data_IF_941015529308
#
_entry.id   IF_941015529308
#
_cell.length_a   1.000
_cell.length_b   1.000
_cell.length_c   1.000
_cell.angle_alpha   90.00
_cell.angle_beta   90.00
_cell.angle_gamma   90.00
#
_symmetry.space_group_name_H-M   'P 1'
#
loop_
_entity.id
_entity.type
_entity.pdbx_description
1 polymer ?
#
# COMPACT_ATOMS: atom_id res chain seq x y z
N UNK A 1 10.44 -25.27 48.72
CA UNK A 1 10.64 -24.16 47.31
C UNK A 1 8.85 -23.64 47.52
N UNK A 2 8.49 -22.34 47.80
CA UNK A 2 7.34 -21.76 47.77
C UNK A 2 6.63 -21.98 46.26
N UNK A 3 5.19 -21.93 46.43
CA UNK A 3 4.70 -22.32 45.26
C UNK A 3 4.30 -20.83 44.45
N UNK A 4 4.84 -19.55 45.36
CA UNK A 4 4.78 -18.46 43.71
C UNK A 4 6.04 -18.75 42.86
N UNK A 5 7.04 -19.33 43.06
CA UNK A 5 8.17 -19.31 42.40
C UNK A 5 7.85 -20.16 40.96
N UNK A 6 7.21 -21.22 41.43
CA UNK A 6 6.93 -22.03 40.39
C UNK A 6 6.24 -21.14 38.91
N UNK A 7 4.70 -20.55 39.58
CA UNK A 7 4.10 -19.90 38.23
C UNK A 7 4.85 -18.72 37.65
N UNK A 8 5.64 -18.55 38.05
CA UNK A 8 6.65 -16.72 37.78
C UNK A 8 7.47 -17.64 36.60
N UNK A 9 8.14 -18.78 37.22
CA UNK A 9 8.77 -19.14 36.09
C UNK A 9 8.04 -19.72 34.59
N UNK A 10 6.99 -20.48 35.37
CA UNK A 10 5.71 -20.93 33.63
C UNK A 10 5.72 -20.14 32.98
N UNK A 11 5.22 -18.73 34.01
CA UNK A 11 4.41 -17.51 33.13
C UNK A 11 5.38 -17.01 31.78
N UNK A 12 7.11 -16.71 32.86
CA UNK A 12 8.12 -16.42 32.02
C UNK A 12 8.28 -17.31 30.76
N UNK A 13 8.40 -19.15 31.13
CA UNK A 13 8.81 -19.80 30.18
C UNK A 13 7.54 -19.69 28.78
N UNK A 14 6.14 -19.36 29.21
CA UNK A 14 5.17 -19.37 28.32
C UNK A 14 5.18 -17.89 27.83
N UNK A 15 5.81 -17.09 28.23
CA UNK A 15 6.06 -15.44 27.59
C UNK A 15 7.47 -15.50 26.46
N UNK A 16 8.05 -16.49 26.82
CA UNK A 16 9.35 -16.96 26.06
C UNK A 16 9.23 -17.54 24.67
N UNK A 17 7.85 -18.50 24.88
CA UNK A 17 8.14 -19.38 23.96
C UNK A 17 6.44 -18.78 22.81
N UNK A 18 5.53 -18.08 23.60
CA UNK A 18 5.03 -17.07 23.02
C UNK A 18 6.03 -15.89 21.67
N UNK A 19 6.78 -15.47 22.15
CA UNK A 19 7.73 -14.88 21.40
C UNK A 19 8.72 -15.47 20.45
N UNK A 20 8.45 -16.92 20.32
CA UNK A 20 9.23 -17.79 18.89
C UNK A 20 8.03 -17.89 17.67
N UNK A 21 7.02 -17.74 18.06
CA UNK A 21 5.94 -17.87 17.11
C UNK A 21 6.07 -16.66 15.93
N UNK A 22 6.80 -15.67 16.11
CA UNK A 22 7.19 -13.94 15.10
C UNK A 22 8.80 -13.87 15.23
N UNK A 23 9.01 -14.93 15.39
CA UNK A 23 10.80 -14.47 15.22
C UNK A 23 11.22 -15.52 14.19
N UNK A 24 11.76 -14.81 12.59
CA UNK A 24 12.79 -15.04 12.11
C UNK A 24 14.08 -15.70 11.88
N UNK A 25 14.47 -16.86 12.20
CA UNK A 25 16.43 -16.96 12.41
C UNK A 25 16.85 -16.04 11.89
N UNK A 26 17.27 -15.52 11.88
CA UNK A 26 18.83 -14.20 11.85
C UNK A 26 20.27 -14.24 12.20
N UNK A 27 20.62 -14.50 11.14
CA UNK A 27 22.44 -14.47 11.70
C UNK A 27 22.47 -13.22 12.58
N UNK A 28 23.45 -13.05 13.75
CA UNK A 28 23.16 -12.41 14.44
C UNK A 28 25.16 -11.32 14.17
N UNK A 29 25.20 -11.76 13.11
CA UNK A 29 26.82 -11.39 12.69
C UNK A 29 27.02 -10.20 11.21
N UNK A 30 25.36 -9.90 10.91
CA UNK A 30 24.91 -9.20 10.16
C UNK A 30 25.26 -9.28 8.76
N UNK A 31 25.98 -10.91 8.60
CA UNK A 31 25.46 -11.45 7.20
C UNK A 31 24.30 -11.72 6.58
N UNK A 32 23.76 -10.96 5.26
CA UNK A 32 22.72 -11.23 4.63
C UNK A 32 22.74 -12.81 4.50
N UNK A 33 21.76 -13.86 4.51
CA UNK A 33 21.41 -15.04 3.92
C UNK A 33 21.94 -15.60 2.58
N UNK A 34 22.99 -16.10 2.08
CA UNK A 34 22.63 -16.50 0.85
C UNK A 34 21.64 -17.36 0.72
N UNK A 35 20.96 -17.04 -0.57
CA UNK A 35 20.06 -17.70 -0.91
C UNK A 35 20.45 -19.14 -1.57
N UNK A 36 19.57 -20.28 -1.72
CA UNK A 36 19.87 -21.24 -2.23
C UNK A 36 18.92 -21.48 -3.51
N UNK A 37 18.25 -20.40 -3.56
CA UNK A 37 17.50 -20.46 -5.25
C UNK A 37 18.60 -20.08 -6.56
N UNK A 38 18.21 -20.63 -7.40
CA UNK A 38 18.68 -20.58 -8.96
C UNK A 38 18.42 -19.26 -9.64
N UNK A 39 19.14 -18.38 -9.64
CA UNK A 39 19.01 -17.02 -10.39
C UNK A 39 18.73 -17.30 -12.29
N UNK A 40 18.42 -16.84 -12.87
CA UNK A 40 18.51 -16.42 -14.19
C UNK A 40 18.71 -15.26 -14.82
N UNK A 41 19.23 -14.68 -14.89
CA UNK A 41 19.30 -13.26 -15.53
C UNK A 41 18.33 -13.11 -16.04
N UNK A 42 16.43 -12.18 -15.43
CA UNK A 42 15.92 -11.78 -16.75
C UNK A 42 16.35 -9.57 -16.32
N UNK A 43 15.41 -8.64 -16.80
CA UNK A 43 15.34 -7.67 -16.15
C UNK A 43 14.80 -7.96 -14.64
N UNK A 44 14.96 -7.08 -13.75
CA UNK A 44 15.10 -7.12 -12.17
C UNK A 44 14.02 -6.19 -11.97
N UNK A 45 12.75 -6.36 -11.84
CA UNK A 45 11.72 -5.78 -11.49
C UNK A 45 11.29 -4.88 -10.82
N UNK A 46 12.61 -5.13 -9.67
CA UNK A 46 12.80 -3.60 -8.00
C UNK A 46 12.94 -2.40 -8.78
N UNK A 47 12.94 -1.93 -8.36
CA UNK A 47 13.49 -0.34 -8.32
C UNK A 47 13.73 -0.07 -6.81
N UNK A 48 14.69 0.41 -6.06
CA UNK A 48 14.88 0.80 -4.36
C UNK A 48 14.61 2.32 -4.64
N UNK A 49 14.51 3.01 -3.83
CA UNK A 49 14.55 4.06 -3.66
C UNK A 49 15.85 4.81 -3.57
N UNK A 50 16.67 4.13 -3.26
CA UNK A 50 18.20 4.31 -3.50
C UNK A 50 18.54 4.30 -5.14
N UNK A 51 18.01 3.95 -6.15
CA UNK A 51 18.59 3.53 -6.62
C UNK A 51 18.00 4.90 -8.12
N UNK A 52 18.79 5.81 -7.82
CA UNK A 52 18.39 6.84 -8.25
C UNK A 52 18.20 6.85 -10.01
N UNK A 53 19.49 6.27 -10.59
CA UNK A 53 18.81 6.06 -11.97
C UNK A 53 17.34 5.28 -12.83
N UNK A 54 17.74 4.12 -12.11
CA UNK A 54 15.98 3.13 -12.19
C UNK A 54 14.43 4.59 -11.76
N UNK A 55 14.76 4.63 -10.70
CA UNK A 55 13.81 6.11 -10.25
C UNK A 55 13.43 7.04 -11.19
N UNK A 56 14.74 7.86 -11.61
CA UNK A 56 15.19 8.34 -12.75
C UNK A 56 14.26 7.90 -14.17
N UNK A 57 14.37 6.96 -14.54
CA UNK A 57 13.70 5.85 -15.62
C UNK A 57 12.54 5.57 -15.74
N UNK A 58 12.09 5.32 -14.50
CA UNK A 58 10.58 5.13 -14.03
C UNK A 58 9.60 6.25 -14.51
N UNK A 59 9.83 7.74 -13.31
CA UNK A 59 10.16 8.72 -13.53
C UNK A 59 9.58 9.15 -15.14
N UNK A 60 10.24 8.88 -15.96
CA UNK A 60 10.52 9.72 -17.23
C UNK A 60 9.26 8.80 -17.92
N UNK A 61 8.96 7.46 -18.03
CA UNK A 61 8.13 6.54 -18.41
C UNK A 61 6.75 7.12 -18.01
N UNK A 62 6.55 7.63 -16.61
CA UNK A 62 5.55 7.78 -16.18
C UNK A 62 5.06 9.43 -16.84
N UNK A 63 5.91 10.04 -16.66
CA UNK A 63 6.22 11.32 -17.62
C UNK A 63 5.56 11.83 -18.71
N UNK A 64 6.09 10.66 -19.71
CA UNK A 64 5.84 10.51 -21.25
C UNK A 64 4.38 9.51 -21.24
N UNK A 65 3.68 9.19 -20.29
CA UNK A 65 2.28 8.88 -20.34
C UNK A 65 1.30 9.12 -19.59
N UNK A 66 1.79 10.09 -19.02
CA UNK A 66 0.94 11.76 -19.02
C UNK A 66 0.73 12.71 -19.66
N UNK A 67 1.74 12.79 -20.22
CA UNK A 67 2.01 14.22 -21.08
C UNK A 67 1.85 13.68 -22.73
N UNK A 68 2.60 12.39 -23.06
CA UNK A 68 3.02 12.28 -24.67
C UNK A 68 1.67 11.53 -24.61
N UNK A 69 0.60 10.40 -24.49
CA UNK A 69 -0.20 9.46 -24.50
C UNK A 69 -1.54 10.04 -25.23
N UNK A 70 -1.72 9.44 -26.16
CA UNK A 70 -2.96 9.97 -26.58
C UNK A 70 -4.57 9.69 -26.13
N UNK A 71 -4.33 8.81 -25.05
CA UNK A 71 -5.43 8.33 -24.25
C UNK A 71 -4.79 7.36 -23.16
N UNK A 72 -5.56 7.47 -21.72
CA UNK A 72 -5.26 6.92 -20.60
C UNK A 72 -4.42 7.48 -19.79
N UNK A 73 -4.37 8.84 -19.73
CA UNK A 73 -3.53 9.94 -18.84
C UNK A 73 -4.01 9.87 -17.48
N UNK A 74 -4.41 9.11 -17.02
CA UNK A 74 -4.73 9.14 -15.53
C UNK A 74 -3.97 7.92 -14.87
N UNK A 75 -3.37 8.50 -13.65
CA UNK A 75 -3.05 7.27 -12.46
C UNK A 75 -3.61 6.99 -11.19
N UNK A 76 -3.77 5.95 -11.41
CA UNK A 76 -4.93 5.66 -10.44
C UNK A 76 -3.55 4.81 -8.58
N UNK A 77 -3.45 5.62 -7.54
CA UNK A 77 -2.94 5.26 -6.46
C UNK A 77 -4.13 4.70 -5.36
N UNK A 78 -3.65 3.33 -4.83
CA UNK A 78 -4.08 2.80 -3.75
C UNK A 78 -3.37 2.72 -2.61
N UNK A 79 -4.05 3.38 -1.33
CA UNK A 79 -3.66 3.17 -0.47
C UNK A 79 -3.21 2.15 0.20
N UNK A 80 -2.54 1.92 1.33
CA UNK A 80 -3.03 0.89 2.51
C UNK A 80 -3.78 1.41 3.68
N UNK A 81 -4.70 0.36 4.23
CA UNK A 81 -5.55 0.46 4.81
C UNK A 81 -5.93 -0.62 5.35
N UNK A 82 -5.25 -2.15 5.44
CA UNK A 82 -5.51 -3.13 5.99
C UNK A 82 -7.01 -3.72 5.55
N UNK A 83 -8.22 -4.18 6.62
CA UNK A 83 -9.27 -4.43 6.36
C UNK A 83 -10.52 -3.57 5.99
N UNK A 84 -10.06 -2.10 6.02
CA UNK A 84 -10.61 -0.82 5.31
C UNK A 84 -10.35 -1.07 3.88
N UNK A 85 -9.60 -1.74 2.93
CA UNK A 85 -9.48 -2.34 1.45
C UNK A 85 -10.59 -2.62 0.62
N UNK A 86 -11.43 -3.30 1.68
CA UNK A 86 -12.87 -3.23 1.52
C UNK A 86 -13.75 -2.60 0.90
N UNK A 87 -13.60 -1.18 1.25
CA UNK A 87 -14.36 0.00 0.75
C UNK A 87 -13.51 0.08 -0.48
N UNK A 88 -12.47 0.14 -0.62
CA UNK A 88 -11.91 0.42 -1.80
C UNK A 88 -12.18 -0.03 -3.12
N UNK A 89 -12.11 -1.71 -2.97
CA UNK A 89 -12.56 -2.64 -3.99
C UNK A 89 -13.96 -2.19 -4.27
N UNK A 90 -14.86 -1.86 -3.46
CA UNK A 90 -16.40 -1.47 -3.47
C UNK A 90 -16.62 -0.19 -4.48
N UNK A 91 -15.62 0.79 -4.24
CA UNK A 91 -15.24 1.95 -5.18
C UNK A 91 -14.98 1.52 -6.37
N UNK A 92 -13.97 1.24 -6.95
CA UNK A 92 -13.52 0.32 -7.65
C UNK A 92 -14.84 -0.38 -8.41
N UNK A 93 -15.27 -1.36 -7.98
CA UNK A 93 -16.79 -1.91 -8.77
C UNK A 93 -17.80 -1.42 -8.82
N UNK A 94 -18.07 -0.64 -7.89
CA UNK A 94 -18.76 1.06 -7.68
C UNK A 94 -18.64 1.87 -9.05
N UNK A 95 -17.59 2.32 -9.54
CA UNK A 95 -17.45 3.12 -10.50
C UNK A 95 -17.33 2.47 -12.07
N UNK A 96 -16.76 1.93 -12.00
CA UNK A 96 -17.28 0.62 -13.32
C UNK A 96 -18.85 0.45 -13.87
N UNK A 97 -19.75 0.24 -12.23
CA UNK A 97 -21.08 0.22 -12.63
C UNK A 97 -21.75 1.59 -13.25
N UNK A 98 -21.12 2.59 -12.62
CA UNK A 98 -21.43 3.66 -13.24
C UNK A 98 -21.26 4.62 -14.23
N UNK A 99 -20.21 3.16 -15.59
CA UNK A 99 -19.83 3.51 -16.51
C UNK A 99 -18.90 4.88 -16.89
N UNK A 100 -17.96 5.40 -15.79
CA UNK A 100 -17.17 6.60 -15.70
C UNK A 100 -15.62 6.03 -15.32
N UNK A 101 -15.88 4.73 -14.70
CA UNK A 101 -14.29 4.42 -14.43
C UNK A 101 -13.42 4.97 -15.55
N UNK A 102 -12.32 5.62 -15.68
CA UNK A 102 -11.49 5.59 -16.39
C UNK A 102 -10.30 4.46 -16.76
N UNK A 103 -9.44 3.99 -17.91
CA UNK A 103 -8.23 3.01 -17.97
C UNK A 103 -7.58 4.17 -17.47
N UNK A 104 -6.72 3.32 -16.58
CA UNK A 104 -5.26 4.11 -15.95
C UNK A 104 -3.73 3.61 -16.59
N UNK A 105 -3.02 4.48 -16.84
CA UNK A 105 -1.69 4.00 -17.35
C UNK A 105 -1.26 3.85 -16.48
N UNK A 106 -1.17 4.15 -15.26
CA UNK A 106 -0.12 3.71 -14.16
C UNK A 106 -1.49 3.34 -13.14
N UNK A 107 -1.42 2.28 -12.36
CA UNK A 107 -2.07 1.60 -10.78
C UNK A 107 -1.13 1.25 -10.17
N UNK A 108 -0.82 2.02 -8.63
CA UNK A 108 -0.15 2.10 -7.85
C UNK A 108 -0.70 1.34 -6.46
N UNK A 109 0.09 0.31 -5.95
CA UNK A 109 -0.52 -0.62 -4.73
C UNK A 109 -0.01 -0.58 -3.73
N UNK A 110 -0.22 0.00 -2.30
CA UNK A 110 0.50 -0.24 -1.20
C UNK A 110 -0.54 -1.34 -0.59
N UNK A 111 0.01 -1.94 0.76
CA UNK A 111 -0.76 -2.68 1.67
C UNK A 111 -2.24 -3.40 1.01
N UNK A 112 -3.52 -3.36 1.66
CA UNK A 112 -4.45 -3.92 0.67
C UNK A 112 -4.37 -3.13 -0.19
N UNK A 113 -4.20 -2.30 -0.82
CA UNK A 113 -4.14 -1.43 -2.03
C UNK A 113 -3.28 -2.19 -3.34
N UNK A 114 -2.34 -2.97 -2.60
CA UNK A 114 -1.08 -3.64 -3.76
C UNK A 114 -2.41 -4.99 -4.09
N UNK A 115 -3.21 -5.53 -3.25
CA UNK A 115 -3.66 -6.70 -3.44
C UNK A 115 -5.01 -6.24 -4.54
N UNK A 116 -5.66 -4.76 -4.18
CA UNK A 116 -6.76 -4.49 -5.50
C UNK A 116 -6.24 -3.95 -6.49
N UNK A 117 -5.04 -3.60 -6.92
CA UNK A 117 -4.05 -3.18 -7.74
C UNK A 117 -4.42 -3.72 -9.25
N UNK A 118 -3.82 -5.09 -9.07
CA UNK A 118 -4.06 -6.13 -10.16
C UNK A 118 -5.26 -6.38 -11.10
N UNK A 119 -6.35 -6.48 -10.11
CA UNK A 119 -7.69 -6.23 -10.55
C UNK A 119 -7.71 -4.83 -11.48
N UNK A 120 -7.24 -3.76 -10.38
CA UNK A 120 -7.80 -2.20 -10.69
C UNK A 120 -7.18 -1.93 -12.41
N UNK A 121 -5.81 -2.64 -12.32
CA UNK A 121 -5.29 -2.46 -13.74
C UNK A 121 -6.23 -2.71 -14.92
N UNK A 122 -6.36 -4.51 -14.54
CA UNK A 122 -7.20 -5.34 -15.91
C UNK A 122 -7.73 -4.87 -15.76
N UNK A 123 -8.72 -4.28 -15.02
CA UNK A 123 -10.30 -3.19 -15.37
C UNK A 123 -10.97 -3.68 -15.23
N UNK A 124 -12.38 -3.26 -15.70
CA UNK A 124 -13.88 -4.15 -15.17
C UNK A 124 -14.42 -5.85 -15.34
N UNK A 125 -13.25 -6.37 -16.76
CA UNK A 125 -13.66 -7.74 -16.63
C UNK A 125 -13.12 -8.77 -15.38
N UNK A 126 -12.41 -7.91 -14.57
CA UNK A 126 -11.56 -8.44 -12.92
C UNK A 126 -12.70 -7.92 -11.91
N UNK A 127 -13.56 -7.37 -12.16
CA UNK A 127 -14.19 -6.90 -10.82
C UNK A 127 -15.00 -7.91 -10.16
N UNK A 128 -15.70 -8.54 -10.75
CA UNK A 128 -15.87 -9.94 -9.94
C UNK A 128 -14.88 -11.01 -9.09
N UNK A 129 -13.62 -10.85 -9.39
CA UNK A 129 -12.71 -11.50 -8.82
C UNK A 129 -12.22 -10.80 -7.43
N UNK A 130 -12.13 -8.79 -7.71
CA UNK A 130 -11.60 -8.04 -6.98
C UNK A 130 -12.81 -8.28 -5.48
N UNK A 131 -14.08 -8.61 -6.30
CA UNK A 131 -15.36 -8.20 -5.35
C UNK A 131 -15.30 -10.02 -4.58
N UNK A 132 -15.20 -10.73 -4.79
CA UNK A 132 -14.57 -12.29 -4.23
C UNK A 132 -13.77 -11.97 -3.37
N UNK A 133 -12.15 -11.30 -3.46
CA UNK A 133 -11.07 -11.05 -2.44
C UNK A 133 -11.60 -10.40 -1.36
N UNK A 134 -12.63 -9.74 -1.71
CA UNK A 134 -12.61 -8.69 -0.59
C UNK A 134 -14.34 -8.20 0.10
N UNK A 135 -15.75 -9.28 -0.49
CA UNK A 135 -16.80 -9.10 -0.28
C UNK A 135 -17.66 -10.56 0.10
N UNK A 136 -16.75 -11.45 -1.05
CA UNK A 136 -17.19 -12.79 -0.81
C UNK A 136 -16.71 -13.62 -0.11
N UNK A 137 -16.74 -13.70 0.96
CA UNK A 137 -16.32 -14.88 2.06
C UNK A 137 -16.51 -16.28 1.63
N UNK A 138 -15.76 -16.46 0.66
CA UNK A 138 -16.26 -17.95 -0.05
C UNK A 138 -15.90 -19.34 0.49
N UNK A 139 -16.43 -19.68 1.47
CA UNK A 139 -17.34 -20.91 1.27
C UNK A 139 -16.45 -22.39 0.64
N UNK A 140 -14.80 -21.61 0.37
CA UNK A 140 -14.02 -22.89 -0.24
C UNK A 140 -13.55 -23.68 1.25
N UNK A 141 -13.40 -22.88 2.13
CA UNK A 141 -12.51 -23.60 3.51
C UNK A 141 -13.53 -23.10 4.38
N UNK A 142 -14.62 -23.00 4.90
CA UNK A 142 -14.95 -23.12 5.82
C UNK A 142 -14.67 -23.37 7.56
N UNK A 143 -12.40 -23.65 7.22
CA UNK A 143 -11.91 -23.79 8.57
C UNK A 143 -11.11 -22.24 8.53
N UNK A 144 -10.69 -21.52 7.35
CA UNK A 144 -9.75 -20.05 7.67
C UNK A 144 -10.28 -19.32 8.55
N UNK A 145 -11.20 -18.82 8.06
CA UNK A 145 -11.76 -17.48 8.58
C UNK A 145 -12.58 -17.44 10.16
N UNK A 146 -13.29 -18.91 10.61
CA UNK A 146 -13.70 -19.24 12.00
C UNK A 146 -12.46 -19.75 12.83
N UNK A 147 -11.25 -20.11 11.82
CA UNK A 147 -10.16 -20.01 12.85
C UNK A 147 -9.42 -18.73 13.53
N UNK A 148 -9.50 -17.73 12.82
CA UNK A 148 -9.34 -16.02 12.72
C UNK A 148 -10.67 -15.81 14.01
N UNK A 149 -11.29 -16.11 14.13
CA UNK A 149 -11.85 -15.47 15.56
C UNK A 149 -12.06 -16.77 16.37
N UNK A 150 -11.39 -18.23 16.62
CA UNK A 150 -11.69 -18.50 17.26
C UNK A 150 -9.82 -18.88 18.68
N UNK A 151 -9.36 -18.03 18.05
CA UNK A 151 -7.84 -17.79 18.92
C UNK A 151 -8.24 -16.24 19.13
N UNK A 152 -8.54 -16.63 20.41
CA UNK A 152 -8.68 -15.04 21.58
C UNK A 152 -7.24 -15.31 22.23
N UNK A 153 -6.40 -14.72 21.14
CA UNK A 153 -5.34 -14.20 22.13
C UNK A 153 -4.56 -13.15 20.87
N UNK A 154 -4.34 -11.79 21.25
CA UNK A 154 -4.05 -10.39 20.64
C UNK A 154 -2.89 -11.00 19.99
N UNK A 155 -2.18 -10.61 18.83
CA UNK A 155 -0.88 -10.47 18.02
C UNK A 155 -1.13 -11.85 17.10
N UNK A 156 -0.83 -11.45 16.50
CA UNK A 156 -0.15 -12.13 14.93
C UNK A 156 -1.52 -13.46 14.66
N UNK A 157 -2.05 -12.57 13.23
CA UNK A 157 -2.80 -13.86 12.11
C UNK A 157 -1.98 -14.42 11.70
N UNK A 158 -2.34 -15.47 11.44
CA UNK A 158 -1.90 -16.80 10.40
C UNK A 158 -1.08 -16.54 9.29
N UNK A 159 0.02 -15.79 8.73
CA UNK A 159 0.38 -15.99 7.56
C UNK A 159 0.15 -16.86 6.48
N UNK A 160 -0.93 -17.85 6.94
CA UNK A 160 -1.30 -18.84 5.84
C UNK A 160 -2.59 -18.09 4.90
N UNK A 161 -3.47 -17.40 5.95
CA UNK A 161 -4.63 -16.95 5.09
C UNK A 161 -4.61 -15.93 4.30
N UNK A 162 -3.27 -15.14 4.67
CA UNK A 162 -3.42 -14.35 3.60
C UNK A 162 -2.56 -14.56 2.59
N UNK A 163 -1.61 -15.42 2.47
CA UNK A 163 -1.24 -16.15 1.87
C UNK A 163 -1.84 -16.92 0.84
N UNK A 164 -2.50 -17.72 1.36
CA UNK A 164 -3.89 -18.19 0.46
C UNK A 164 -4.99 -17.70 -0.22
N UNK A 165 -5.47 -16.90 0.25
CA UNK A 165 -5.88 -15.62 -0.28
C UNK A 165 -5.44 -14.99 -1.90
N UNK A 166 -4.11 -14.66 -1.50
CA UNK A 166 -3.41 -14.16 -2.74
C UNK A 166 -2.94 -15.55 -3.84
N UNK A 167 -2.76 -16.99 -3.40
CA UNK A 167 -2.38 -17.81 -4.24
C UNK A 167 -3.61 -18.52 -5.26
N UNK A 168 -4.90 -17.90 -4.29
CA UNK A 168 -6.62 -18.05 -4.83
C UNK A 168 -6.47 -17.47 -6.83
N UNK A 169 -6.23 -15.86 -6.51
CA UNK A 169 -6.31 -15.18 -7.20
C UNK A 169 -5.15 -14.37 -8.09
N UNK A 170 -3.93 -15.07 -7.80
CA UNK A 170 -3.14 -15.01 -8.44
C UNK A 170 -2.44 -15.80 -9.45
N UNK A 171 -2.97 -16.24 -10.51
CA UNK A 171 -2.37 -17.29 -11.38
C UNK A 171 -1.71 -16.61 -12.69
N UNK A 172 -0.86 -17.91 -13.65
CA UNK A 172 -0.53 -17.88 -14.66
C UNK A 172 -1.97 -16.77 -15.88
N UNK A 173 -2.79 -16.55 -15.43
CA UNK A 173 -4.06 -16.37 -16.73
C UNK A 173 -4.20 -14.54 -16.01
N UNK A 174 -4.17 -14.40 -15.14
CA UNK A 174 -3.70 -13.32 -14.26
C UNK A 174 -2.56 -12.34 -14.87
N UNK A 175 -1.58 -12.97 -14.53
CA UNK A 175 0.00 -12.62 -15.29
C UNK A 175 0.10 -12.23 -16.42
N UNK A 176 -0.55 -13.69 -17.16
CA UNK A 176 -0.49 -13.21 -18.92
C UNK A 176 -1.27 -11.87 -19.47
N UNK A 177 -2.52 -11.46 -18.62
CA UNK A 177 -3.63 -10.66 -18.90
C UNK A 177 -2.57 -9.06 -18.41
N UNK A 178 -1.53 -9.21 -17.27
CA UNK A 178 -0.61 -7.75 -16.97
C UNK A 178 0.10 -7.98 -18.02
N UNK A 179 0.90 -8.84 -18.29
CA UNK A 179 2.18 -8.45 -19.22
C UNK A 179 1.43 -8.24 -20.67
N UNK A 180 -0.02 -8.68 -20.83
CA UNK A 180 -0.67 -7.43 -22.11
C UNK A 180 -0.57 -6.38 -22.02
N UNK A 181 -1.08 -5.64 -21.45
CA UNK A 181 -1.30 -4.42 -20.42
C UNK A 181 -0.02 -3.53 -20.45
N UNK A 182 1.13 -4.51 -19.90
CA UNK A 182 1.99 -3.86 -19.80
C UNK A 182 2.82 -3.75 -21.34
N UNK A 183 2.72 -4.59 -22.18
CA UNK A 183 2.90 -4.44 -23.66
C UNK A 183 2.74 -3.00 -24.13
N UNK A 184 1.51 -2.65 -24.01
CA UNK A 184 0.69 -1.67 -24.21
C UNK A 184 1.30 -0.46 -23.96
N UNK A 185 2.25 -0.55 -22.85
CA UNK A 185 2.99 0.28 -21.95
C UNK A 185 2.45 0.83 -20.51
N UNK A 186 1.52 0.51 -20.45
CA UNK A 186 0.47 0.83 -18.97
C UNK A 186 1.61 0.39 -17.96
N UNK A 187 1.59 0.74 -16.54
CA UNK A 187 2.32 0.14 -15.32
C UNK A 187 1.35 -0.42 -14.21
N UNK A 188 2.12 -1.09 -13.83
CA UNK A 188 1.48 -1.89 -12.47
C UNK A 188 2.58 -1.83 -11.06
N UNK A 189 2.39 -0.81 -10.18
CA UNK A 189 3.61 -0.76 -9.39
C UNK A 189 3.36 -1.48 -8.20
N UNK A 190 3.65 -1.79 -7.77
CA UNK A 190 3.52 -2.94 -5.77
C UNK A 190 4.70 -2.10 -5.11
N UNK A 191 4.24 -1.40 -3.70
CA UNK A 191 5.50 -1.03 -3.00
C UNK A 191 5.39 -2.31 -1.82
N UNK A 192 6.88 -2.17 -1.35
CA UNK A 192 6.94 -2.82 -0.04
C UNK A 192 8.21 -2.02 0.85
N UNK A 193 8.48 -2.38 1.81
CA UNK A 193 9.56 -1.41 2.60
C UNK A 193 10.32 -2.72 3.10
N UNK A 194 11.38 -2.49 2.32
CA UNK A 194 12.91 -3.32 3.02
C UNK A 194 13.12 -2.78 4.27
N UNK A 195 13.08 -3.61 5.32
CA UNK A 195 13.51 -3.39 6.72
C UNK A 195 14.90 -3.43 6.77
N UNK A 196 15.97 -3.89 6.48
CA UNK A 196 16.85 -4.09 6.54
C UNK A 196 17.79 -2.95 6.13
N UNK A 197 17.17 -2.02 4.98
CA UNK A 197 17.70 -1.46 4.79
C UNK A 197 16.92 -0.30 4.94
N UNK A 198 16.08 -0.48 5.58
CA UNK A 198 14.83 1.04 5.75
C UNK A 198 14.38 1.51 4.53
N UNK A 199 14.45 1.04 3.10
CA UNK A 199 13.90 1.71 1.95
C UNK A 199 13.00 1.30 1.03
N UNK A 200 11.95 2.21 0.62
CA UNK A 200 11.35 1.64 -0.45
C UNK A 200 11.74 1.50 -1.57
N UNK A 201 10.98 -0.25 -1.82
CA UNK A 201 11.48 -1.02 -3.02
C UNK A 201 9.31 -0.69 -3.54
N UNK A 202 10.20 -0.32 -4.94
CA UNK A 202 9.04 -0.35 -6.12
C UNK A 202 9.22 -1.50 -6.79
N UNK A 203 8.03 -2.68 -7.14
CA UNK A 203 7.94 -3.39 -7.84
C UNK A 203 7.49 -3.47 -9.06
N UNK A 204 8.08 -3.33 -10.60
CA UNK A 204 7.30 -3.16 -11.63
C UNK A 204 6.73 -4.64 -11.86
N UNK A 205 5.02 -5.07 -11.61
CA UNK A 205 4.67 -6.02 -11.79
C UNK A 205 4.50 -6.98 -13.07
N UNK A 206 4.24 -5.80 -14.09
CA UNK A 206 4.53 -5.72 -15.61
C UNK A 206 5.47 -6.56 -16.09
N UNK A 207 7.03 -6.01 -15.65
CA UNK A 207 8.21 -6.71 -15.95
C UNK A 207 8.33 -7.83 -15.42
N UNK A 208 7.88 -8.35 -14.18
CA UNK A 208 7.77 -9.45 -13.85
C UNK A 208 6.69 -10.89 -14.67
N UNK A 209 5.29 -9.80 -14.72
CA UNK A 209 4.53 -10.78 -15.69
C UNK A 209 4.65 -11.62 -16.69
N UNK A 210 5.76 -10.29 -17.39
CA UNK A 210 6.12 -10.98 -18.28
C UNK A 210 7.43 -12.04 -18.76
N UNK A 211 8.29 -12.12 -17.50
CA UNK A 211 9.09 -13.39 -17.26
C UNK A 211 8.28 -14.76 -17.56
N UNK A 212 7.02 -14.90 -17.07
CA UNK A 212 6.31 -15.86 -16.93
C UNK A 212 7.08 -17.29 -15.89
N UNK A 213 6.01 -18.60 -16.05
CA UNK A 213 6.11 -19.20 -15.85
C UNK A 213 6.40 -19.61 -13.92
N UNK A 214 6.39 -20.76 -13.33
CA UNK A 214 6.46 -20.91 -12.02
C UNK A 214 6.70 -19.98 -10.78
N UNK A 215 8.15 -19.50 -10.88
CA UNK A 215 9.29 -18.60 -10.72
C UNK A 215 8.45 -17.16 -10.03
N UNK A 216 8.11 -16.65 -11.79
CA UNK A 216 7.30 -15.16 -12.21
C UNK A 216 6.18 -15.27 -10.56
N UNK A 217 4.52 -16.32 -11.02
CA UNK A 217 3.97 -16.71 -10.16
C UNK A 217 4.43 -16.20 -8.65
N UNK A 218 5.38 -17.20 -8.49
CA UNK A 218 5.96 -16.89 -6.97
C UNK A 218 5.61 -15.96 -6.13
N UNK A 219 7.19 -14.84 -7.16
CA UNK A 219 7.49 -14.11 -6.80
C UNK A 219 6.68 -13.29 -6.42
N UNK A 220 6.02 -12.84 -7.95
CA UNK A 220 4.36 -11.90 -8.32
C UNK A 220 3.73 -12.14 -6.34
N UNK A 221 3.21 -13.14 -6.37
CA UNK A 221 2.54 -13.63 -4.62
C UNK A 221 3.27 -13.10 -3.54
N UNK A 222 4.94 -13.37 -3.65
CA UNK A 222 5.66 -12.91 -2.71
C UNK A 222 5.19 -11.70 -2.61
N UNK A 223 5.53 -10.90 -3.44
CA UNK A 223 5.38 -9.05 -3.41
C UNK A 223 4.23 -8.92 -2.76
N UNK A 224 2.94 -9.25 -3.56
CA UNK A 224 1.83 -8.75 -2.98
C UNK A 224 1.74 -9.38 -1.38
N UNK A 225 2.01 -10.46 -1.07
CA UNK A 225 2.44 -11.17 0.48
C UNK A 225 3.17 -9.98 1.38
N UNK A 226 3.97 -9.72 0.81
CA UNK A 226 4.88 -8.21 1.37
C UNK A 226 4.45 -7.46 1.73
N UNK A 227 4.05 -6.51 0.52
CA UNK A 227 3.12 -5.70 0.61
C UNK A 227 2.17 -5.20 1.70
N UNK A 228 1.91 -6.48 2.02
CA UNK A 228 0.11 -6.53 2.95
C UNK A 228 0.65 -7.11 4.25
N UNK A 229 1.84 -7.34 4.62
CA UNK A 229 2.07 -7.73 5.73
C UNK A 229 2.63 -6.48 6.95
N UNK A 230 1.58 -6.42 7.44
CA UNK A 230 1.44 -5.02 8.34
C UNK A 230 2.55 -5.89 9.48
N UNK A 231 3.45 -4.85 9.84
CA UNK A 231 3.95 -4.92 11.14
C UNK A 231 3.24 -4.98 12.58
N UNK A 232 3.68 -6.47 13.10
CA UNK A 232 2.85 -6.49 14.58
C UNK A 232 1.39 -7.62 14.18
N UNK A 233 0.74 -7.53 12.76
CA UNK A 233 0.18 -8.49 12.58
C UNK A 233 0.48 -9.83 11.56
N UNK A 234 1.33 -9.22 10.74
CA UNK A 234 1.57 -10.23 10.02
C UNK A 234 2.71 -10.83 10.52
N UNK A 235 3.49 -11.58 9.52
CA UNK A 235 4.92 -11.64 9.72
C UNK A 235 5.38 -10.90 8.39
N UNK A 236 7.10 -10.56 8.42
CA UNK A 236 7.73 -10.46 7.14
C UNK A 236 8.03 -11.54 6.24
N UNK A 237 7.81 -10.83 5.00
CA UNK A 237 8.35 -11.66 3.64
C UNK A 237 9.99 -11.84 3.08
N UNK A 238 10.70 -13.03 3.02
CA UNK A 238 11.76 -13.34 2.60
C UNK A 238 12.09 -13.02 1.03
N UNK A 239 12.69 -12.25 0.47
CA UNK A 239 12.27 -11.98 -0.80
C UNK A 239 14.06 -12.32 -1.28
N UNK A 240 13.98 -12.77 -2.33
CA UNK A 240 15.51 -12.99 -2.83
C UNK A 240 16.12 -11.74 -3.24
N UNK A 241 17.27 -10.93 -3.07
CA UNK A 241 18.15 -10.46 -3.90
C UNK A 241 18.95 -10.34 -3.81
N UNK A 242 20.21 -9.03 -4.18
CA UNK A 242 21.41 -8.84 -4.84
C UNK A 242 21.97 -7.88 -3.88
N UNK A 243 23.34 -8.18 -3.15
CA UNK A 243 23.70 -7.09 -2.72
C UNK A 243 24.90 -6.03 -3.64
N UNK A 244 25.85 -5.21 -2.91
CA UNK A 244 26.63 -4.47 -3.58
C UNK A 244 27.49 -5.24 -4.54
N UNK A 245 27.86 -6.17 -3.54
CA UNK A 245 28.36 -7.62 -4.38
C UNK A 245 28.32 -8.31 -5.18
N UNK A 246 27.06 -8.40 -5.76
CA UNK A 246 26.42 -9.25 -6.80
C UNK A 246 26.63 -10.39 -6.11
N UNK A 247 26.27 -10.51 -4.49
CA UNK A 247 25.73 -11.63 -3.60
C UNK A 247 24.40 -11.70 -3.62
N UNK A 248 23.65 -12.98 -4.22
CA UNK A 248 22.60 -13.44 -3.52
C UNK A 248 21.95 -13.60 -2.67
N UNK A 249 21.02 -12.65 -1.96
CA UNK A 249 20.63 -11.94 -0.62
C UNK A 249 19.43 -12.64 -0.13
N UNK A 250 19.13 -12.92 1.02
CA UNK A 250 17.44 -12.75 1.63
C UNK A 250 17.61 -11.80 2.01
N UNK A 251 16.53 -10.80 1.72
CA UNK A 251 16.04 -9.16 2.19
C UNK A 251 14.64 -9.21 3.24
N UNK A 252 14.12 -8.80 3.95
CA UNK A 252 13.38 -8.66 4.94
C UNK A 252 12.31 -7.61 4.01
N UNK A 253 11.46 -8.06 3.94
CA UNK A 253 9.80 -7.21 2.99
C UNK A 253 8.72 -7.12 4.24
N UNK A 254 8.32 -5.70 4.50
CA UNK A 254 6.97 -5.71 5.03
C UNK A 254 6.11 -4.90 4.12
N UNK A 255 5.04 -4.43 4.56
CA UNK A 255 4.42 -3.47 4.16
C UNK A 255 4.71 -1.94 3.68
N UNK A 256 4.54 -1.68 2.55
CA UNK A 256 4.70 -0.39 2.08
C UNK A 256 4.50 0.70 2.72
N UNK A 257 3.35 1.12 3.62
CA UNK A 257 2.78 1.41 4.41
C UNK A 257 3.55 2.02 5.64
N UNK A 258 4.77 1.22 5.99
CA UNK A 258 5.20 1.56 6.90
C UNK A 258 6.52 3.34 6.21
N UNK A 259 6.91 3.01 4.94
CA UNK A 259 7.72 3.93 4.16
C UNK A 259 6.42 4.97 3.91
N UNK A 260 5.50 4.68 3.04
CA UNK A 260 4.42 5.36 1.98
C UNK A 260 2.90 5.09 2.08
N UNK A 261 2.50 5.87 2.55
CA UNK A 261 0.72 5.57 2.38
C UNK A 261 0.18 5.18 1.21
N UNK A 262 0.53 5.42 0.07
CA UNK A 262 0.28 5.12 -1.33
C UNK A 262 1.42 6.11 -2.19
N UNK A 263 1.51 5.26 -3.39
CA UNK A 263 2.44 5.54 -4.28
C UNK A 263 1.54 6.45 -5.22
N UNK A 264 1.57 7.68 -5.47
CA UNK A 264 1.15 8.79 -6.35
C UNK A 264 2.05 9.42 -7.47
N UNK A 265 3.18 9.71 -7.55
CA UNK A 265 4.07 10.00 -8.08
C UNK A 265 5.19 9.61 -7.37
N UNK A 266 6.26 9.17 -7.78
CA UNK A 266 7.46 8.90 -7.46
C UNK A 266 8.25 9.97 -6.69
N UNK A 267 9.13 9.96 -5.75
CA UNK A 267 9.67 10.90 -5.27
C UNK A 267 10.45 12.07 -5.88
N UNK A 268 11.06 11.28 -6.93
CA UNK A 268 12.14 12.24 -7.87
C UNK A 268 11.13 12.59 -9.28
N UNK A 269 10.05 12.64 -8.86
CA UNK A 269 8.73 13.38 -10.02
C UNK A 269 8.84 14.86 -9.01
N UNK A 270 8.86 14.72 -7.73
CA UNK A 270 8.00 15.79 -6.89
C UNK A 270 8.52 16.88 -7.16
N UNK A 271 9.66 17.10 -7.44
CA UNK A 271 10.37 18.60 -8.15
C UNK A 271 10.18 18.60 -9.48
N UNK A 272 9.57 17.91 -10.20
CA UNK A 272 9.78 18.31 -11.83
C UNK A 272 8.35 19.18 -11.93
N UNK A 273 8.77 19.82 -12.67
CA UNK A 273 8.38 20.78 -13.19
C UNK A 273 8.14 20.99 -15.21
N UNK A 274 7.50 20.57 -15.56
CA UNK A 274 6.70 20.05 -17.07
C UNK A 274 7.05 21.44 -17.70
N UNK A 275 7.73 21.68 -18.94
CA UNK A 275 7.66 23.04 -19.59
C UNK A 275 6.09 23.41 -20.23
N UNK A 276 5.11 22.35 -20.29
CA UNK A 276 3.98 22.29 -21.00
C UNK A 276 2.80 21.36 -19.55
N UNK A 277 1.69 22.71 -19.67
CA UNK A 277 0.08 22.43 -18.80
C UNK A 277 0.01 20.32 -19.43
N UNK A 278 -0.34 19.89 -18.39
CA UNK A 278 -0.72 18.79 -18.46
C UNK A 278 -1.58 18.58 -20.05
N UNK A 279 -2.09 17.51 -20.86
CA UNK A 279 -3.18 17.71 -21.79
C UNK A 279 -4.53 17.12 -21.04
N UNK A 280 -5.15 17.75 -21.82
CA UNK A 280 -6.89 17.43 -21.09
C UNK A 280 -7.09 16.01 -20.91
N UNK A 281 -7.78 15.95 -19.49
CA UNK A 281 -8.24 14.81 -19.11
C UNK A 281 -7.02 14.14 -18.49
N UNK A 282 -5.48 14.64 -17.81
CA UNK A 282 -4.86 14.30 -17.41
C UNK A 282 -5.10 14.25 -15.90
N UNK A 283 -4.97 12.83 -15.36
CA UNK A 283 -5.41 13.24 -13.90
C UNK A 283 -5.12 12.17 -12.94
N UNK A 284 -4.31 12.84 -11.12
CA UNK A 284 -4.31 11.77 -10.51
C UNK A 284 -4.88 11.34 -9.55
N UNK A 285 -5.66 9.93 -9.41
CA UNK A 285 -6.60 9.36 -8.71
C UNK A 285 -5.82 8.69 -7.26
N UNK A 286 -6.41 9.63 -6.18
CA UNK A 286 -6.09 8.66 -4.94
C UNK A 286 -7.10 7.72 -4.09
N UNK A 287 -7.29 6.76 -4.32
CA UNK A 287 -8.47 6.36 -3.32
C UNK A 287 -7.52 5.54 -2.27
N UNK A 288 -8.26 5.99 -1.13
CA UNK A 288 -7.60 6.29 0.34
C UNK A 288 -8.61 5.20 1.13
N UNK A 289 -7.87 4.14 1.00
CA UNK A 289 -8.78 3.02 2.24
C UNK A 289 -8.94 2.76 3.50
N UNK A 290 -9.10 4.36 3.93
CA UNK A 290 -9.09 4.94 5.79
C UNK A 290 -10.12 6.04 5.40
N UNK A 291 -9.73 6.65 6.87
CA UNK A 291 -10.27 8.48 6.85
C UNK A 291 -9.06 9.13 6.67
N UNK A 292 -9.04 10.08 6.22
CA UNK A 292 -8.21 11.04 6.14
C UNK A 292 -8.33 11.95 7.29
N UNK A 293 -9.28 12.18 7.77
CA UNK A 293 -9.35 13.02 8.95
C UNK A 293 -8.87 12.21 10.52
N UNK A 294 -9.00 13.58 11.34
CA UNK A 294 -8.82 12.57 12.74
C UNK A 294 -10.02 12.26 13.18
N UNK A 295 -9.48 11.14 14.11
CA UNK A 295 -10.83 11.37 14.91
C UNK A 295 -10.59 11.04 16.07
N UNK A 296 -11.06 11.77 17.01
CA UNK A 296 -11.20 12.30 18.18
C UNK A 296 -11.95 11.20 19.00
N UNK A 297 -10.77 9.97 19.74
CA UNK A 297 -11.26 9.26 20.73
C UNK A 297 -10.56 8.81 21.94
N UNK A 298 -11.23 8.31 23.09
CA UNK A 298 -10.07 8.44 24.64
C UNK A 298 -9.49 6.63 24.46
N UNK A 299 -8.33 6.80 23.93
CA UNK A 299 -7.34 5.43 23.61
C UNK A 299 -7.31 4.85 24.82
N UNK A 300 -7.83 3.13 25.03
CA UNK A 300 -7.62 2.46 26.44
C UNK A 300 -6.41 2.73 26.86
N UNK A 301 -5.83 2.47 27.79
CA UNK A 301 -4.42 2.31 28.62
C UNK A 301 -3.88 0.70 28.65
N UNK A 302 -4.51 0.44 27.29
CA UNK A 302 -3.74 -1.22 27.32
C UNK A 302 -2.83 -1.32 26.40
N UNK A 303 -1.11 -2.02 26.19
CA UNK A 303 -0.70 -1.82 25.56
C UNK A 303 -1.17 -2.07 23.77
N UNK A 304 -1.43 -3.19 23.37
CA UNK A 304 -1.95 -3.29 22.68
C UNK A 304 -2.95 -1.94 21.41
N UNK A 305 -3.75 -1.34 22.20
CA UNK A 305 -4.60 -0.27 22.13
C UNK A 305 -3.99 0.75 21.65
N UNK A 306 -2.38 1.13 22.37
CA UNK A 306 -1.75 2.12 22.13
C UNK A 306 -1.10 2.01 20.87
N UNK A 307 -0.46 1.20 20.67
CA UNK A 307 0.19 0.44 19.74
C UNK A 307 -0.64 0.99 18.29
N UNK A 308 -1.57 0.24 18.41
CA UNK A 308 -2.80 0.39 17.32
C UNK A 308 -3.19 1.60 16.90
N UNK A 309 -3.84 2.60 18.38
CA UNK A 309 -3.35 4.22 18.14
C UNK A 309 -2.37 4.64 17.44
N UNK A 310 -1.42 4.37 17.86
CA UNK A 310 -0.33 5.01 17.46
C UNK A 310 0.32 4.58 16.23
N UNK A 311 0.22 3.69 15.66
CA UNK A 311 0.10 3.38 14.37
C UNK A 311 -1.07 4.43 13.50
N UNK A 312 -2.28 4.19 13.68
CA UNK A 312 -3.02 4.85 12.90
C UNK A 312 -3.17 6.32 13.08
N UNK A 313 -2.53 7.29 13.78
CA UNK A 313 -2.17 8.56 14.56
C UNK A 313 -1.38 8.84 13.13
N UNK A 314 -0.02 7.53 13.26
CA UNK A 314 1.15 7.99 11.92
C UNK A 314 0.81 7.82 10.71
N UNK A 315 -0.08 6.54 10.48
CA UNK A 315 -0.49 6.49 9.42
C UNK A 315 -1.38 8.03 9.08
N UNK A 316 -2.18 8.27 9.35
CA UNK A 316 -3.49 9.59 9.50
C UNK A 316 -2.35 10.37 8.63
N UNK A 317 -0.96 10.99 10.12
CA UNK A 317 -0.24 12.48 9.76
C UNK A 317 0.54 11.65 8.57
N UNK A 318 1.47 10.76 8.11
CA UNK A 318 1.65 10.40 6.84
C UNK A 318 0.92 10.61 5.61
N UNK A 319 -0.09 10.36 5.73
CA UNK A 319 -0.94 10.57 4.59
C UNK A 319 -1.38 11.51 3.85
N UNK A 320 -1.81 12.50 5.25
CA UNK A 320 -2.19 13.89 4.95
C UNK A 320 -0.83 14.79 4.55
N UNK A 321 0.75 14.28 4.62
CA UNK A 321 1.42 15.16 4.56
C UNK A 321 1.63 14.29 2.52
N UNK A 322 1.37 12.94 2.40
CA UNK A 322 2.10 13.01 0.87
C UNK A 322 0.30 13.05 0.22
N UNK A 323 -0.54 13.54 1.07
CA UNK A 323 -1.47 14.14 0.08
C UNK A 323 -1.14 15.33 -0.49
N UNK A 324 -0.72 16.58 0.31
CA UNK A 324 -0.59 17.21 0.31
C UNK A 324 0.51 17.94 -0.64
N UNK A 325 1.67 16.73 -0.60
CA UNK A 325 2.64 16.44 -1.33
C UNK A 325 2.67 16.31 -3.18
N UNK A 326 1.16 15.51 -3.28
CA UNK A 326 0.91 15.09 -4.80
C UNK A 326 -0.19 16.00 -5.21
N UNK A 327 -0.80 17.03 -4.38
CA UNK A 327 -1.87 18.11 -4.73
C UNK A 327 -0.89 19.13 -5.10
N UNK A 328 0.56 19.41 -4.29
CA UNK A 328 1.69 20.48 -4.69
C UNK A 328 1.42 20.00 -6.40
N UNK A 329 2.48 19.11 -6.34
CA UNK A 329 2.88 17.76 -7.84
C UNK A 329 1.65 18.55 -8.62
N UNK A 330 0.20 17.93 -8.58
CA UNK A 330 -0.67 17.99 -9.22
C UNK A 330 -0.97 19.85 -9.67
N UNK A 331 -0.80 20.59 -9.33
CA UNK A 331 -1.40 21.81 -9.17
C UNK A 331 -0.42 22.66 -10.39
N UNK A 332 1.24 22.22 -9.42
CA UNK A 332 2.23 22.71 -10.35
C UNK A 332 1.98 22.06 -11.95
N UNK A 333 1.98 21.06 -12.19
CA UNK A 333 1.95 20.67 -13.53
C UNK A 333 0.04 20.52 -14.01
N UNK A 334 -0.24 20.85 -13.43
CA UNK A 334 -1.97 21.10 -14.20
C UNK A 334 -2.94 19.61 -14.28
N UNK A 335 -2.38 18.94 -13.06
CA UNK A 335 -3.30 17.92 -13.43
C UNK A 335 -4.09 17.87 -12.14
N UNK A 336 -5.64 17.46 -12.35
CA UNK A 336 -6.63 17.12 -11.54
C UNK A 336 -6.49 15.94 -10.36
N UNK A 337 -6.58 16.36 -9.32
CA UNK A 337 -6.34 15.29 -8.12
C UNK A 337 -7.89 15.32 -7.65
N UNK A 338 -8.11 13.82 -8.20
CA UNK A 338 -9.62 13.33 -7.34
C UNK A 338 -8.73 12.24 -6.39
N UNK A 339 -9.55 12.58 -4.90
CA UNK A 339 -9.58 11.62 -3.97
C UNK A 339 -10.85 11.33 -3.36
N UNK A 340 -10.69 9.52 -3.48
CA UNK A 340 -12.12 8.84 -2.53
C UNK A 340 -11.40 8.06 -1.29
N UNK A 341 -12.11 8.70 -0.35
CA UNK A 341 -11.78 7.99 0.82
C UNK A 341 -12.97 7.82 1.85
N UNK A 342 -12.82 6.63 2.86
CA UNK A 342 -13.63 6.42 3.75
C UNK A 342 -14.49 7.93 4.50
N UNK A 343 -15.81 7.83 4.21
CA UNK A 343 -16.32 9.10 4.91
C UNK A 343 -16.41 9.13 6.64
N UNK A 344 -16.38 10.56 6.92
CA UNK A 344 -16.67 10.55 8.42
C UNK A 344 -17.78 9.81 8.98
N UNK A 345 -17.66 9.77 10.26
CA UNK A 345 -18.95 8.99 10.71
C UNK A 345 -19.63 7.67 10.61
N UNK A 346 -18.41 6.75 9.67
CA UNK A 346 -18.27 5.29 9.37
C UNK A 346 -17.79 5.06 10.10
N UNK A 347 -17.92 3.88 11.40
CA UNK A 347 -17.14 3.01 11.52
C UNK A 347 -16.14 2.41 11.18
N UNK A 348 -14.44 2.21 10.65
CA UNK A 348 -14.27 1.92 10.07
C UNK A 348 -12.18 1.36 11.09
N UNK A 349 -12.24 0.42 10.98
CA UNK A 349 -10.90 -0.59 11.49
C UNK A 349 -9.78 -1.15 11.18
N UNK A 350 -8.78 -0.76 10.77
CA UNK A 350 -7.93 -1.38 9.60
C UNK A 350 -7.42 -2.59 10.11
N UNK A 351 -7.60 -2.77 11.18
CA UNK A 351 -7.26 -3.92 11.82
C UNK A 351 -8.10 -4.87 11.89
N UNK A 352 -9.75 -4.73 11.69
CA UNK A 352 -10.70 -5.65 11.66
C UNK A 352 -11.34 -6.15 10.84
N UNK A 353 -11.02 -7.52 10.78
CA UNK A 353 -11.21 -8.15 9.41
C UNK A 353 -12.27 -9.14 10.19
N UNK A 354 -13.57 -8.52 10.38
CA UNK A 354 -14.50 -9.67 10.31
C UNK A 354 -15.49 -9.57 8.73
N UNK A 355 -15.58 -10.43 8.24
CA UNK A 355 -15.82 -10.56 6.96
C UNK A 355 -17.43 -9.26 6.76
N UNK A 356 -18.43 -9.61 7.86
CA UNK A 356 -19.84 -9.02 7.70
C UNK A 356 -19.18 -7.35 8.03
N UNK A 357 -18.21 -7.05 8.59
CA UNK A 357 -18.28 -5.76 8.79
C UNK A 357 -17.03 -5.32 7.45
N UNK A 358 -16.37 -6.44 6.67
CA UNK A 358 -15.61 -5.78 5.24
C UNK A 358 -16.73 -6.21 4.53
N UNK A 359 -17.57 -6.59 4.13
CA UNK A 359 -18.60 -6.81 3.35
C UNK A 359 -19.64 -5.40 3.74
N UNK A 360 -20.26 -5.54 4.40
CA UNK A 360 -20.42 -3.74 4.65
C UNK A 360 -19.92 -2.56 3.89
N UNK A 361 -18.86 -2.99 4.30
CA UNK A 361 -17.68 -1.66 4.28
C UNK A 361 -17.67 -1.36 2.38
N UNK A 362 -17.67 -2.45 1.92
CA UNK A 362 -17.44 -2.89 0.77
C UNK A 362 -18.71 -2.91 -0.11
N UNK A 363 -20.14 -2.30 0.27
CA UNK A 363 -21.14 -2.29 -0.18
C UNK A 363 -21.28 -0.27 -0.20
N UNK A 364 -20.90 0.29 0.93
CA UNK A 364 -21.09 1.33 1.10
C UNK A 364 -19.69 1.74 0.13
N UNK A 365 -18.66 1.47 -0.41
CA UNK A 365 -17.55 2.07 -1.50
C UNK A 365 -18.47 1.84 -2.67
N UNK A 366 -19.29 0.67 -2.66
CA UNK A 366 -19.99 0.63 -3.81
C UNK A 366 -21.05 1.28 -4.44
N UNK A 367 -21.85 1.48 -3.54
CA UNK A 367 -23.12 2.27 -3.18
C UNK A 367 -22.34 4.09 -3.71
N UNK A 368 -21.89 4.32 -3.09
CA UNK A 368 -21.16 5.61 -3.05
C UNK A 368 -20.42 5.94 -4.51
N UNK A 369 -19.32 5.12 -4.98
CA UNK A 369 -18.89 5.29 -6.58
C UNK A 369 -20.03 4.97 -7.48
N UNK A 370 -21.00 4.14 -7.14
CA UNK A 370 -22.24 4.07 -8.45
C UNK A 370 -23.17 5.15 -8.39
N UNK A 371 -23.39 5.62 -7.29
CA UNK A 371 -24.14 7.06 -7.14
C UNK A 371 -23.05 8.45 -7.52
N UNK A 372 -21.91 8.10 -7.53
CA UNK A 372 -21.01 9.44 -8.46
C UNK A 372 -20.86 10.86 -7.49
N UNK A 373 -21.03 9.87 -5.94
CA UNK A 373 -20.27 10.59 -5.13
C UNK A 373 -18.90 10.27 -3.86
N UNK A 374 -18.71 9.54 -4.46
CA UNK A 374 -17.12 9.09 -3.78
C UNK A 374 -15.88 9.64 -3.96
N UNK A 375 -15.87 9.83 -5.18
CA UNK A 375 -14.45 11.01 -6.20
C UNK A 375 -14.93 12.73 -5.41
N UNK A 376 -14.24 13.28 -4.56
CA UNK A 376 -13.87 14.44 -4.70
C UNK A 376 -12.62 15.11 -5.66
N UNK A 377 -12.80 16.36 -5.98
CA UNK A 377 -11.74 17.15 -6.64
C UNK A 377 -10.81 17.71 -5.12
N UNK A 378 -10.17 17.51 -5.19
CA UNK A 378 -8.75 18.15 -4.20
C UNK A 378 -8.02 19.51 -4.86
N UNK A 379 -8.23 20.13 -4.07
CA UNK A 379 -7.91 21.78 -3.55
C UNK A 379 -7.01 22.21 -2.73
N UNK A 380 -5.94 22.95 -3.09
CA UNK A 380 -5.24 23.75 -2.09
C UNK A 380 -6.88 24.90 -1.70
N UNK A 381 -6.48 25.16 -0.53
CA UNK A 381 -7.70 26.33 -0.04
C UNK A 381 -6.68 27.79 -0.94
N UNK A 382 -7.72 28.70 -0.84
CA UNK A 382 -7.37 30.00 -1.56
C UNK A 382 -6.11 30.05 -0.84
N UNK A 383 -5.18 30.94 -0.75
CA UNK A 383 -4.30 31.48 -0.10
C UNK A 383 -4.87 32.47 0.73
N UNK A 384 -5.38 32.39 2.46
CA UNK A 384 -6.06 33.61 2.97
C UNK A 384 -4.62 34.80 3.57
N UNK A 385 -4.64 35.58 2.54
CA UNK A 385 -2.95 36.44 3.19
C UNK A 385 -3.28 36.89 4.69
N UNK A 386 -2.51 36.22 5.34
CA UNK A 386 -1.51 36.07 6.86
C UNK A 386 -0.71 37.61 6.94
N UNK A 387 -1.37 38.32 7.28
CA UNK A 387 -0.72 39.88 7.42
C UNK A 387 0.24 38.97 8.77
N UNK A 388 1.78 38.45 8.16
CA UNK A 388 2.94 38.48 9.42
C UNK A 388 3.02 39.93 9.99
N UNK A 389 2.88 39.65 11.43
CA UNK A 389 3.30 41.33 11.82
C UNK A 389 5.08 41.01 11.69
N UNK A 390 5.24 41.81 10.80
CA UNK A 390 6.47 42.27 10.68
C UNK A 390 6.44 43.53 11.66
N UNK A 391 6.87 43.15 12.94
CA UNK A 391 7.57 44.65 13.78
C UNK A 391 8.71 45.15 13.22
N UNK A 392 8.62 46.28 12.68
CA UNK A 392 9.86 46.85 12.29
C UNK A 392 10.87 46.71 13.75
N UNK A 393 12.21 46.42 13.31
CA UNK A 393 13.27 45.51 14.23
C UNK A 393 13.29 47.13 15.64
N UNK A 394 12.89 47.19 16.85
CA UNK A 394 13.42 48.33 17.65
C UNK A 394 14.68 49.14 17.41
N UNK A 395 14.19 50.27 17.57
CA UNK A 395 15.46 50.93 17.00
C UNK A 395 16.68 51.03 18.12
N UNK A 396 18.09 50.15 17.86
CA UNK A 396 19.09 50.14 18.88
C UNK A 396 19.39 51.42 19.17
N UNK A 397 19.13 52.17 20.52
CA UNK A 397 19.53 53.42 21.47
C UNK A 397 21.32 52.92 21.80
N UNK A 398 22.13 53.32 20.84
CA UNK A 398 23.13 53.06 21.01
C UNK A 398 23.56 54.56 22.65
N UNK A 399 23.97 54.00 23.38
CA UNK A 399 24.58 54.43 24.46
C UNK A 399 26.18 55.55 24.47
N UNK A 400 25.31 56.81 24.71
CA UNK A 400 26.33 58.21 24.84
C UNK A 400 27.98 57.91 25.45
#
# INVERSE_FOLDING_TARGET
>A
MPPRTAGLLTALLSAFLLAGCGTIDRPEDGVLRLTTQTWRPTEDPRIRGADVARVEALAEQIGERLWAAAEGRSILALSGGGANGAYGAGVLVGWTESGTRPEFSVVTGVSTGALAAPFAFLGPEWDDDLHGAYAEGRTGGLLSWRSFAALGAPGLFDAGVLKDLVEDYVDEDLLRAIAVEHDKGRRLLIVTTNLDAQETVIWDMGVLAKQGGDQAVELFREVLLASASIPGVFPPVMIPGVDDQGQLVEEMHVDGGVVTPFLGIPESLLTVTTPTQAPEGAALYVLINGQIERTEVITRGTLPAILARSYDTMSKASLRTSLAVNLAFAERNGLNLHVAAIPEGIEASSLDFDPESMAELFERGRAAAAGGVAWSEMKSPAPEPVALPVEPPAPVSLPD
#
